data_IF_669386751609
#
_entry.id   IF_669386751609
#
_cell.length_a   1.000
_cell.length_b   1.000
_cell.length_c   1.000
_cell.angle_alpha   90.00
_cell.angle_beta   90.00
_cell.angle_gamma   90.00
#
_symmetry.space_group_name_H-M   'P 1'
#
loop_
_entity.id
_entity.type
_entity.pdbx_description
1 polymer ?
#
# COMPACT_ATOMS: atom_id res chain seq x y z
N UNK A 1 19.54 -7.55 18.43
CA UNK A 1 18.28 -6.89 18.29
C UNK A 1 17.47 -6.99 17.06
N UNK A 2 16.28 -7.32 17.76
CA UNK A 2 14.99 -7.71 16.26
C UNK A 2 14.90 -6.59 15.81
N UNK A 3 14.56 -6.92 14.38
CA UNK A 3 13.79 -5.20 13.63
C UNK A 3 12.73 -4.44 14.42
N UNK A 4 12.06 -5.01 15.10
CA UNK A 4 11.11 -4.24 15.96
C UNK A 4 11.84 -3.36 16.65
N UNK A 5 12.68 -3.81 17.44
CA UNK A 5 13.02 -3.31 18.34
C UNK A 5 14.59 -1.85 17.75
N UNK A 6 15.24 -2.36 16.66
CA UNK A 6 15.60 -1.13 16.02
C UNK A 6 14.68 0.51 15.52
N UNK A 7 13.00 -0.32 15.07
CA UNK A 7 12.72 0.37 14.38
C UNK A 7 12.22 1.56 15.68
N UNK A 8 11.74 0.75 16.58
CA UNK A 8 11.00 1.50 18.21
C UNK A 8 12.35 2.64 18.52
N UNK A 9 13.50 2.21 18.94
CA UNK A 9 14.55 3.07 19.45
C UNK A 9 14.73 3.89 18.06
N UNK A 10 14.96 3.53 16.94
CA UNK A 10 15.25 4.64 15.97
C UNK A 10 13.96 5.77 16.37
N UNK A 11 13.19 5.67 16.40
CA UNK A 11 11.88 6.30 15.99
C UNK A 11 12.03 7.35 17.40
N UNK A 12 12.70 6.86 18.52
CA UNK A 12 12.71 7.72 19.48
C UNK A 12 13.46 8.72 19.40
N UNK A 13 14.87 8.41 18.72
CA UNK A 13 15.87 8.89 18.86
C UNK A 13 16.06 10.05 17.22
N UNK A 14 15.07 9.96 16.77
CA UNK A 14 15.15 11.10 15.80
C UNK A 14 15.90 10.51 14.15
N UNK A 15 16.58 9.48 14.20
CA UNK A 15 17.65 9.25 13.61
C UNK A 15 17.26 9.16 12.27
N UNK A 16 18.29 8.83 11.42
CA UNK A 16 17.74 8.93 9.44
C UNK A 16 17.04 7.54 9.04
N UNK A 17 16.11 7.75 8.79
CA UNK A 17 15.21 6.85 8.18
C UNK A 17 15.53 6.02 7.53
N UNK A 18 16.84 6.58 6.43
CA UNK A 18 17.34 5.73 5.80
C UNK A 18 17.91 4.32 6.38
N UNK A 19 18.44 4.37 7.22
CA UNK A 19 18.73 3.36 8.05
C UNK A 19 17.98 2.06 8.62
N UNK A 20 16.78 2.78 8.48
CA UNK A 20 15.61 1.30 9.01
C UNK A 20 15.47 0.76 7.34
N UNK A 21 15.81 1.22 6.44
CA UNK A 21 15.42 0.22 5.28
C UNK A 21 15.81 -1.35 5.42
N UNK A 22 16.70 -1.53 5.71
CA UNK A 22 16.89 -3.36 6.12
C UNK A 22 15.64 -3.72 7.20
N UNK A 23 15.99 -3.13 8.23
CA UNK A 23 14.46 -3.46 9.00
C UNK A 23 13.02 -3.32 8.63
N UNK A 24 12.92 -3.04 8.30
CA UNK A 24 11.34 -2.84 7.23
C UNK A 24 11.25 -4.24 6.39
N UNK A 25 12.52 -4.21 5.54
CA UNK A 25 12.72 -5.32 4.72
C UNK A 25 12.37 -6.88 5.49
N UNK A 26 13.35 -6.92 6.47
CA UNK A 26 13.23 -8.02 7.63
C UNK A 26 11.88 -8.00 7.68
N UNK A 27 11.24 -7.25 7.88
CA UNK A 27 9.97 -7.53 8.48
C UNK A 27 8.97 -7.61 7.51
N UNK A 28 9.09 -6.91 6.44
CA UNK A 28 8.81 -7.18 5.06
C UNK A 28 8.18 -8.58 4.72
N UNK A 29 9.53 -9.52 4.67
CA UNK A 29 9.62 -10.96 4.44
C UNK A 29 9.22 -11.69 5.44
N UNK A 30 9.06 -11.47 6.95
CA UNK A 30 8.65 -12.18 8.07
C UNK A 30 7.21 -12.78 7.14
N UNK A 31 6.72 -13.94 7.69
CA UNK A 31 5.44 -14.61 6.97
C UNK A 31 4.52 -13.90 8.01
N UNK A 32 4.73 -13.44 9.13
CA UNK A 32 3.53 -13.26 9.99
C UNK A 32 3.89 -11.77 10.44
N UNK A 33 2.99 -10.78 10.50
CA UNK A 33 2.52 -9.33 10.96
C UNK A 33 3.13 -9.25 12.73
N UNK A 34 4.07 -7.98 12.42
CA UNK A 34 3.90 -8.04 14.11
C UNK A 34 2.89 -8.35 15.43
N UNK A 35 3.26 -9.12 16.21
CA UNK A 35 1.97 -8.93 17.33
C UNK A 35 1.79 -7.76 17.83
N UNK A 36 0.35 -7.89 18.70
CA UNK A 36 -0.30 -6.77 19.37
C UNK A 36 0.45 -5.86 20.06
N UNK A 37 1.76 -6.74 21.00
CA UNK A 37 2.98 -6.09 21.61
C UNK A 37 4.00 -5.17 21.17
N UNK A 38 3.91 -5.90 20.35
CA UNK A 38 5.01 -5.46 19.35
C UNK A 38 4.46 -4.49 18.20
N UNK A 39 3.26 -4.23 17.59
CA UNK A 39 2.62 -2.96 17.14
C UNK A 39 2.55 -1.96 18.59
N UNK A 40 2.40 -2.22 19.69
CA UNK A 40 2.47 -1.04 20.40
C UNK A 40 3.67 -0.11 20.26
N UNK A 41 4.21 -1.05 20.07
CA UNK A 41 5.87 -0.35 20.33
C UNK A 41 6.50 0.48 18.82
N UNK A 42 5.90 -0.50 17.99
CA UNK A 42 6.41 0.42 16.19
C UNK A 42 5.57 1.35 16.50
N UNK A 43 4.30 2.05 17.11
CA UNK A 43 3.15 2.54 16.66
C UNK A 43 2.33 2.01 15.45
N UNK A 44 1.05 2.70 16.02
CA UNK A 44 0.17 1.56 14.97
C UNK A 44 0.46 2.12 13.42
N UNK A 45 0.55 3.20 13.21
CA UNK A 45 0.97 4.15 11.96
C UNK A 45 1.75 3.25 11.32
N UNK A 46 3.14 2.83 11.71
CA UNK A 46 3.84 2.19 11.24
C UNK A 46 3.45 0.68 10.72
N UNK A 47 2.88 0.20 11.55
CA UNK A 47 2.21 -1.09 11.39
C UNK A 47 1.62 -1.57 9.93
N UNK A 48 0.42 -0.38 9.85
CA UNK A 48 -0.47 0.10 8.74
C UNK A 48 0.31 0.26 7.59
N UNK A 49 1.66 1.36 7.82
CA UNK A 49 2.42 1.16 6.39
C UNK A 49 3.30 -0.21 6.09
N UNK A 50 3.63 -0.60 7.07
CA UNK A 50 4.20 -2.09 7.04
C UNK A 50 3.40 -3.18 5.94
N UNK A 51 2.24 -3.15 6.53
CA UNK A 51 0.80 -3.85 5.65
C UNK A 51 0.69 -3.10 4.59
N UNK A 52 0.45 -2.07 4.30
CA UNK A 52 0.60 -1.55 2.77
C UNK A 52 1.82 -1.90 2.23
N UNK A 53 2.87 -1.72 2.36
CA UNK A 53 4.06 -2.24 1.69
C UNK A 53 3.82 -3.56 1.46
N UNK A 54 3.48 -4.79 2.04
CA UNK A 54 3.40 -6.04 2.09
C UNK A 54 2.46 -6.28 0.98
N UNK A 55 1.42 -5.73 0.89
CA UNK A 55 0.50 -5.83 0.25
C UNK A 55 0.70 -5.47 -1.66
N UNK A 56 1.98 -4.37 -1.66
CA UNK A 56 2.38 -3.53 -2.72
C UNK A 56 3.38 -4.51 -3.08
N UNK A 57 3.89 -5.50 -2.59
CA UNK A 57 5.21 -6.57 -2.79
C UNK A 57 3.72 -7.91 -3.35
N UNK A 58 3.04 -8.38 -2.74
CA UNK A 58 2.32 -9.25 -3.04
C UNK A 58 1.52 -8.95 -4.57
N UNK A 59 0.77 -7.68 -4.88
CA UNK A 59 0.92 -7.53 -6.08
C UNK A 59 1.83 -7.50 -6.94
N UNK A 60 3.00 -7.07 -6.68
CA UNK A 60 4.23 -7.08 -7.52
C UNK A 60 4.67 -8.45 -7.79
N UNK A 61 4.89 -9.58 -6.74
CA UNK A 61 4.98 -10.77 -7.08
C UNK A 61 4.08 -11.99 -7.99
N UNK A 62 2.57 -11.21 -7.67
CA UNK A 62 1.72 -11.80 -8.49
C UNK A 62 1.94 -11.40 -10.26
N UNK A 63 2.27 -10.13 -10.32
CA UNK A 63 2.49 -10.02 -11.71
C UNK A 63 3.69 -10.61 -12.36
N UNK A 64 4.71 -11.15 -11.52
CA UNK A 64 5.80 -12.36 -11.51
C UNK A 64 5.26 -13.31 -12.26
N UNK A 65 3.97 -13.57 -12.14
CA UNK A 65 3.22 -15.02 -12.40
C UNK A 65 3.15 -16.15 -11.37
N UNK A 66 3.60 -15.90 -10.09
CA UNK A 66 4.00 -16.64 -8.63
C UNK A 66 2.72 -17.26 -8.97
N UNK A 67 2.82 -18.63 -8.46
CA UNK A 67 1.47 -19.38 -8.36
C UNK A 67 0.78 -19.18 -6.57
N UNK A 68 1.79 -19.06 -5.76
CA UNK A 68 1.50 -18.19 -4.72
C UNK A 68 2.75 -17.23 -3.77
N UNK A 69 1.95 -15.76 -4.65
CA UNK A 69 2.63 -14.37 -4.36
C UNK A 69 3.10 -14.57 -2.19
N UNK A 70 4.24 -14.64 -2.32
CA UNK A 70 4.44 -13.76 -0.78
C UNK A 70 5.70 -12.51 -0.96
N UNK A 71 5.49 -11.87 0.02
CA UNK A 71 6.58 -10.92 0.75
C UNK A 71 7.83 -11.25 -0.15
N UNK A 72 8.26 -12.37 0.61
CA UNK A 72 9.72 -13.17 0.47
C UNK A 72 10.39 -13.45 -1.12
N UNK A 73 9.40 -13.31 -2.06
CA UNK A 73 9.63 -13.72 -2.91
C UNK A 73 10.52 -12.48 -3.69
N UNK A 74 9.91 -11.44 -3.12
CA UNK A 74 10.58 -9.83 -4.18
C UNK A 74 11.88 -9.73 -3.68
N UNK A 75 12.81 -9.48 -4.49
CA UNK A 75 14.09 -8.98 -3.92
C UNK A 75 14.31 -8.09 -3.42
N UNK A 76 15.33 -8.01 -2.58
CA UNK A 76 15.37 -6.64 -1.57
C UNK A 76 15.31 -5.18 -1.85
N UNK A 77 16.07 -4.80 -3.56
CA UNK A 77 15.90 -3.82 -3.81
C UNK A 77 14.70 -3.35 -4.11
N UNK A 78 13.80 -4.77 -4.84
CA UNK A 78 12.29 -3.95 -5.02
C UNK A 78 11.99 -3.35 -3.71
N UNK A 79 12.01 -4.24 -2.80
CA UNK A 79 11.52 -4.00 -1.40
C UNK A 79 11.83 -2.70 -0.60
N UNK A 80 13.47 -2.27 -0.95
CA UNK A 80 13.61 -0.90 -0.12
C UNK A 80 12.80 -0.31 -1.39
N UNK A 81 12.61 -0.35 -2.32
CA UNK A 81 11.91 0.88 -3.48
C UNK A 81 10.30 1.09 -2.86
N UNK A 82 9.77 -0.06 -2.88
CA UNK A 82 8.41 -0.49 -2.09
C UNK A 82 8.42 0.09 -0.50
N UNK A 83 9.33 0.06 0.06
CA UNK A 83 9.56 0.90 1.66
C UNK A 83 9.88 2.41 1.84
N UNK A 84 10.54 2.87 0.51
CA UNK A 84 11.26 4.02 0.36
C UNK A 84 9.99 4.80 0.35
N UNK A 85 8.82 4.06 -0.86
CA UNK A 85 7.43 4.89 -1.37
C UNK A 85 6.58 5.25 -0.45
N UNK A 86 6.00 4.06 0.24
CA UNK A 86 5.09 3.56 1.53
C UNK A 86 6.09 4.64 3.02
N UNK A 87 6.67 4.91 3.24
CA UNK A 87 7.33 5.48 4.71
C UNK A 87 7.95 6.94 3.93
N UNK A 88 7.94 7.29 2.84
CA UNK A 88 8.03 8.81 2.29
C UNK A 88 9.78 8.95 2.71
N UNK A 89 10.45 7.93 2.90
CA UNK A 89 12.06 7.79 3.13
C UNK A 89 12.66 8.20 1.98
N UNK A 90 12.93 9.50 1.68
CA UNK A 90 13.69 10.09 0.46
C UNK A 90 14.75 9.18 -0.17
N UNK A 91 14.66 8.92 -1.57
CA UNK A 91 16.11 7.87 -2.21
C UNK A 91 16.51 9.02 -2.28
N UNK A 92 18.12 8.02 -1.92
CA UNK A 92 18.86 9.10 -2.29
C UNK A 92 19.35 9.42 -4.03
N UNK A 93 18.36 10.55 -4.35
CA UNK A 93 18.14 11.26 -5.81
C UNK A 93 19.26 12.13 -4.80
N UNK A 94 20.56 12.88 -5.33
CA UNK A 94 21.59 13.92 -5.06
C UNK A 94 20.82 15.32 -5.69
N UNK A 95 19.55 15.15 -5.52
CA UNK A 95 18.73 16.53 -5.92
C UNK A 95 17.16 16.93 -5.05
N UNK A 96 17.27 17.64 -4.50
CA UNK A 96 15.94 18.34 -4.38
C UNK A 96 14.99 18.33 -2.98
N UNK A 97 15.12 18.85 -2.33
CA UNK A 97 14.22 19.35 -0.81
C UNK A 97 12.45 19.71 -1.88
N UNK A 98 11.66 18.63 -1.59
CA UNK A 98 10.21 19.03 -2.08
C UNK A 98 9.96 19.98 -0.74
N UNK A 99 9.90 21.17 -0.13
CA UNK A 99 9.54 21.70 0.24
C UNK A 99 7.90 21.08 0.06
N UNK A 100 7.44 21.12 1.33
CA UNK A 100 5.94 21.29 1.35
C UNK A 100 5.01 22.36 1.25
N UNK A 101 4.70 22.83 -0.33
CA UNK A 101 3.85 24.03 -0.44
C UNK A 101 2.49 23.97 0.43
N UNK A 102 2.82 24.98 1.73
CA UNK A 102 1.54 25.11 2.41
C UNK A 102 0.74 26.09 1.24
N UNK A 103 -0.36 25.63 0.93
CA UNK A 103 -1.36 26.20 -0.18
C UNK A 103 -1.91 27.33 0.80
N UNK A 104 -1.28 28.52 0.93
CA UNK A 104 -1.94 29.59 1.63
C UNK A 104 -2.69 30.18 -0.24
N UNK A 105 -3.57 29.75 -0.56
CA UNK A 105 -4.94 30.87 -0.83
C UNK A 105 -6.38 29.77 -0.48
N UNK A 106 -6.67 30.20 -0.11
CA UNK A 106 -8.33 29.75 0.32
C UNK A 106 -9.04 31.29 -0.14
N UNK A 107 -10.05 31.28 -1.79
CA UNK A 107 -11.28 31.97 -1.68
C UNK A 107 -12.50 31.13 -0.70
N UNK A 108 -12.69 31.72 0.23
CA UNK A 108 -14.28 30.94 0.91
C UNK A 108 -15.55 30.99 0.13
N UNK A 109 -15.57 30.26 -0.34
CA UNK A 109 -16.57 29.53 -1.31
C UNK A 109 -17.77 29.15 -0.26
N UNK A 110 -18.64 29.66 0.08
CA UNK A 110 -20.00 28.78 0.49
C UNK A 110 -20.64 28.05 -0.34
N UNK A 111 -20.95 26.56 -0.56
CA UNK A 111 -21.61 26.04 -1.24
C UNK A 111 -22.52 24.86 -0.63
N UNK A 112 -23.10 24.91 0.25
CA UNK A 112 -23.91 23.68 0.52
C UNK A 112 -24.12 22.96 -0.78
N UNK A 113 -23.83 21.58 -0.68
CA UNK A 113 -23.29 20.74 -2.19
C UNK A 113 -23.65 19.29 -1.86
N UNK A 114 -24.89 18.60 -1.49
CA UNK A 114 -25.39 17.52 -2.11
C UNK A 114 -24.51 16.55 -2.41
N UNK A 115 -23.89 15.50 -1.82
CA UNK A 115 -23.18 14.52 -1.46
C UNK A 115 -24.09 13.55 -2.89
N UNK A 116 -23.88 13.28 -3.79
CA UNK A 116 -23.92 12.14 -4.96
C UNK A 116 -23.05 11.24 -5.05
N UNK A 117 -22.89 10.18 -4.16
CA UNK A 117 -22.41 9.38 -4.68
C UNK A 117 -22.48 8.85 -6.09
N UNK A 118 -21.64 8.68 -7.03
CA UNK A 118 -21.01 7.99 -8.46
C UNK A 118 -21.00 6.92 -8.16
N UNK A 119 -21.78 5.82 -8.40
CA UNK A 119 -21.40 3.98 -8.10
C UNK A 119 -20.97 4.01 -9.88
N UNK A 120 -19.44 3.73 -9.86
CA UNK A 120 -19.14 3.40 -11.06
C UNK A 120 -18.76 1.80 -11.31
N UNK A 121 -20.45 1.18 -11.67
CA UNK A 121 -20.42 0.02 -11.95
C UNK A 121 -19.66 -0.71 -13.64
N UNK A 122 -18.60 -1.84 -13.50
CA UNK A 122 -18.14 -2.05 -14.15
C UNK A 122 -19.75 -3.18 -15.43
N UNK A 123 -19.49 -2.61 -16.66
CA UNK A 123 -20.59 -3.03 -17.75
C UNK A 123 -20.44 -4.87 -17.47
N UNK A 124 -21.24 -5.44 -17.28
CA UNK A 124 -21.51 -7.12 -17.57
C UNK A 124 -22.32 -7.56 -18.99
N UNK A 125 -20.78 -7.78 -19.78
CA UNK A 125 -22.02 -7.85 -21.21
C UNK A 125 -23.07 -9.22 -20.94
N UNK A 126 -24.03 -8.91 -21.43
CA UNK A 126 -25.12 -9.82 -21.44
C UNK A 126 -25.36 -10.75 -23.21
N UNK A 127 -24.80 -11.98 -22.74
CA UNK A 127 -24.85 -12.76 -23.72
C UNK A 127 -26.54 -13.30 -23.75
N UNK A 128 -26.77 -13.17 -25.64
CA UNK A 128 -28.58 -13.01 -25.64
C UNK A 128 -28.53 -14.53 -25.92
N UNK A 129 -29.70 -15.51 -25.49
CA UNK A 129 -30.23 -16.51 -26.11
C UNK A 129 -31.37 -16.38 -26.96
N UNK A 130 -31.21 -17.00 -27.69
CA UNK A 130 -32.11 -16.54 -29.17
C UNK A 130 -33.46 -17.37 -28.99
N UNK A 131 -34.58 -16.41 -29.16
CA UNK A 131 -36.27 -17.05 -28.87
C UNK A 131 -35.97 -18.46 -30.15
N UNK A 132 -36.19 -19.74 -30.08
CA UNK A 132 -36.73 -20.60 -31.24
C UNK A 132 -38.31 -20.59 -30.80
N UNK A 133 -38.90 -20.73 -32.12
CA UNK A 133 -40.47 -20.70 -32.48
C UNK A 133 -41.15 -21.95 -32.53
N UNK A 134 -41.70 -22.64 -31.93
CA UNK A 134 -42.23 -23.70 -32.69
C UNK A 134 -43.93 -23.94 -32.57
N UNK A 135 -44.95 -23.51 -32.34
CA UNK A 135 -45.82 -24.37 -33.57
C UNK A 135 -46.50 -25.34 -32.98
N UNK A 136 -47.62 -25.54 -32.54
CA UNK A 136 -49.41 -26.13 -32.86
C UNK A 136 -49.22 -27.67 -33.02
N UNK A 137 -50.55 -27.68 -33.02
CA UNK A 137 -51.23 -29.13 -32.99
C UNK A 137 -51.28 -30.54 -32.17
N UNK A 138 -52.33 -30.65 -31.27
CA UNK A 138 -53.99 -30.69 -31.77
C UNK A 138 -54.69 -30.63 -30.35
#
# INVERSE_FOLDING_TARGET
MGAVEKIALYGEHRIDRRFLIPSYIELCKSPTLPSPAEAERLQMETVIRLAAARERALLRASENGCRSPTSSILEDDELATIISDVFEIGHISGEGQQVFRQAKDSPMEKSTGDWVFVDRQPAINKVSWGKGKGKSLK
#
